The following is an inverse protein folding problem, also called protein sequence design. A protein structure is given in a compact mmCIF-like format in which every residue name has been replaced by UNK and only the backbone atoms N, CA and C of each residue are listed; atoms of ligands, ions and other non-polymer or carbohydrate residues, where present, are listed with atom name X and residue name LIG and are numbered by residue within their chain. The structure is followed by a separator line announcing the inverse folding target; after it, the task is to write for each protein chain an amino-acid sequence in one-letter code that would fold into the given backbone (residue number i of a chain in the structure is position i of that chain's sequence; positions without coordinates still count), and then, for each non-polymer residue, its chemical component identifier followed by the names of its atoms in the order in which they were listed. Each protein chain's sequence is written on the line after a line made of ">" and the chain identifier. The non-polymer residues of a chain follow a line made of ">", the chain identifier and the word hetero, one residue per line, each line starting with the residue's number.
data_IF_542861004407
#
_entry.id   IF_542861004407
#
_cell.length_a   1.000
_cell.length_b   1.000
_cell.length_c   1.000
_cell.angle_alpha   90.00
_cell.angle_beta   90.00
_cell.angle_gamma   90.00
#
_symmetry.space_group_name_H-M   'P 1'
#
loop_
_entity.id
_entity.type
_entity.pdbx_description
1 polymer ?
#
# COMPACT_ATOMS: atom_id res chain seq x y z
N UNK A 1 30.62 -18.25 -3.49
CA UNK A 1 30.01 -18.10 -2.56
C UNK A 1 29.04 -17.25 -2.84
N UNK A 2 27.40 -17.36 -2.85
CA UNK A 2 26.51 -17.49 -3.42
C UNK A 2 26.51 -15.66 -3.25
N UNK A 3 25.64 -14.86 -4.07
CA UNK A 3 25.54 -13.61 -4.11
C UNK A 3 24.11 -13.68 -3.24
N UNK A 4 23.92 -12.39 -2.71
CA UNK A 4 22.32 -11.79 -1.88
C UNK A 4 21.52 -11.97 -3.26
N UNK A 5 20.06 -12.22 -2.95
CA UNK A 5 19.33 -12.29 -3.84
C UNK A 5 17.55 -12.13 -3.36
N UNK A 6 17.04 -11.31 -4.07
CA UNK A 6 15.43 -11.09 -3.64
C UNK A 6 14.26 -12.80 -3.93
N UNK A 7 14.19 -13.09 -2.96
CA UNK A 7 12.63 -14.59 -3.17
C UNK A 7 11.88 -13.48 -3.83
N UNK A 8 10.74 -14.55 -4.40
CA UNK A 8 9.90 -13.79 -4.80
C UNK A 8 8.98 -13.80 -3.81
N UNK A 9 7.84 -12.78 -3.78
CA UNK A 9 6.80 -12.55 -3.18
C UNK A 9 4.94 -13.27 -3.83
N UNK A 10 4.29 -13.60 -3.36
CA UNK A 10 2.87 -14.16 -3.63
C UNK A 10 1.77 -12.92 -2.83
N UNK A 11 1.30 -12.00 -3.24
CA UNK A 11 0.33 -11.13 -2.91
C UNK A 11 -0.64 -11.25 -3.62
N UNK A 12 -2.16 -11.05 -2.74
CA UNK A 12 -3.31 -10.76 -3.40
C UNK A 12 -3.44 -9.73 -4.09
N UNK A 13 -4.38 -9.65 -5.18
CA UNK A 13 -4.39 -8.29 -5.64
C UNK A 13 -5.56 -7.65 -4.90
N UNK A 14 -6.08 -7.52 -3.36
CA UNK A 14 -5.81 -6.99 -2.09
C UNK A 14 -4.73 -6.64 -1.22
N UNK A 15 -3.86 -6.97 -1.78
CA UNK A 15 -2.62 -6.45 -0.66
C UNK A 15 -2.13 -7.40 0.34
N UNK A 16 -2.83 -8.51 0.61
CA UNK A 16 -2.72 -9.21 1.52
C UNK A 16 -1.56 -10.41 1.46
N UNK A 17 -0.38 -10.35 1.85
CA UNK A 17 0.81 -11.06 1.94
C UNK A 17 0.57 -12.47 1.92
N UNK A 18 0.38 -13.25 1.07
CA UNK A 18 0.38 -15.05 1.64
C UNK A 18 2.08 -15.78 1.89
N UNK A 19 3.06 -15.33 0.76
CA UNK A 19 4.24 -15.66 0.84
C UNK A 19 5.20 -14.93 0.87
N UNK A 20 6.46 -14.10 1.28
CA UNK A 20 7.36 -13.31 0.66
C UNK A 20 8.91 -14.15 0.50
N UNK A 21 8.48 -15.63 0.41
CA UNK A 21 9.63 -16.71 -0.15
C UNK A 21 8.80 -17.74 -0.91
N UNK A 22 8.50 -17.45 -2.19
CA UNK A 22 7.70 -18.10 -2.98
C UNK A 22 8.57 -19.61 -3.17
N UNK A 23 9.38 -19.65 -3.31
CA UNK A 23 10.66 -20.88 -3.66
C UNK A 23 10.60 -21.86 -2.24
N UNK A 24 10.60 -21.01 -1.29
CA UNK A 24 11.20 -22.22 0.02
C UNK A 24 9.82 -22.42 0.65
N UNK A 25 8.38 -22.19 0.04
CA UNK A 25 7.34 -22.17 0.94
C UNK A 25 6.32 -22.63 0.34
N UNK A 26 6.26 -23.72 -0.32
CA UNK A 26 5.45 -24.43 -1.16
C UNK A 26 3.51 -25.05 -0.42
N UNK A 27 3.91 -25.36 0.72
CA UNK A 27 2.44 -25.10 1.30
C UNK A 27 1.82 -23.77 1.93
N UNK A 28 2.55 -22.93 1.58
CA UNK A 28 2.15 -21.48 1.70
C UNK A 28 1.38 -21.03 0.61
N UNK A 29 1.77 -21.16 -0.34
CA UNK A 29 1.23 -20.51 -1.90
C UNK A 29 -0.02 -21.41 -1.99
N UNK A 30 -1.10 -20.02 -2.93
CA UNK A 30 -2.11 -20.15 -2.54
C UNK A 30 -2.38 -19.25 -3.94
N UNK A 31 -3.60 -20.12 -5.05
CA UNK A 31 -3.88 -19.61 -6.27
C UNK A 31 -5.46 -17.88 -5.74
N UNK A 32 -6.02 -18.41 -4.45
CA UNK A 32 -6.54 -17.31 -3.85
C UNK A 32 -5.81 -17.20 -2.66
N UNK A 33 -6.79 -15.68 -1.56
CA UNK A 33 -6.19 -15.22 -0.74
C UNK A 33 -7.45 -15.89 0.24
N UNK A 34 -6.98 -16.58 1.50
CA UNK A 34 -8.24 -17.33 2.78
C UNK A 34 -8.59 -15.90 3.24
N UNK A 35 -7.96 -14.80 3.18
CA UNK A 35 -8.59 -13.46 3.91
C UNK A 35 -9.69 -12.57 3.23
N UNK A 36 -9.46 -12.85 1.63
CA UNK A 36 -10.19 -11.94 1.00
C UNK A 36 -11.01 -12.68 -0.49
N UNK A 37 -10.24 -14.43 -0.31
CA UNK A 37 -10.45 -14.74 -1.69
C UNK A 37 -10.20 -14.45 -3.03
N UNK A 38 -9.76 -12.75 -2.55
CA UNK A 38 -8.79 -12.13 -3.97
C UNK A 38 -7.80 -13.36 -4.88
N UNK A 39 -7.79 -13.43 -5.78
CA UNK A 39 -6.30 -13.95 -6.98
C UNK A 39 -4.99 -13.34 -6.28
N UNK A 40 -4.40 -14.42 -5.97
CA UNK A 40 -3.11 -14.04 -5.79
C UNK A 40 -1.99 -13.56 -6.65
N UNK A 41 -0.96 -13.10 -7.53
CA UNK A 41 0.12 -12.52 -8.05
C UNK A 41 1.46 -12.50 -7.33
N UNK A 42 2.32 -12.91 -8.22
CA UNK A 42 3.87 -12.90 -7.94
C UNK A 42 4.31 -12.30 -9.07
N UNK A 43 4.02 -11.69 -9.89
CA UNK A 43 4.50 -10.48 -10.82
C UNK A 43 4.09 -9.68 -11.13
N UNK A 44 4.25 -8.75 -11.76
CA UNK A 44 3.55 -7.29 -12.03
C UNK A 44 2.66 -7.60 -13.13
N UNK A 45 1.48 -7.00 -13.07
CA UNK A 45 0.54 -7.12 -14.10
C UNK A 45 1.09 -6.20 -15.16
N UNK A 46 2.03 -5.49 -14.93
CA UNK A 46 2.15 -4.56 -16.57
C UNK A 46 3.48 -4.59 -16.94
N UNK A 47 4.56 -5.38 -16.38
CA UNK A 47 5.86 -5.89 -17.03
C UNK A 47 6.44 -7.20 -17.01
N UNK A 48 5.22 -8.09 -15.96
CA UNK A 48 5.75 -9.23 -15.92
C UNK A 48 6.87 -9.46 -14.78
N UNK A 49 7.30 -8.54 -14.69
CA UNK A 49 8.82 -8.83 -13.56
C UNK A 49 8.31 -9.32 -11.97
N UNK A 50 9.34 -10.29 -11.76
CA UNK A 50 8.95 -10.70 -9.80
C UNK A 50 8.43 -9.73 -9.28
N UNK A 51 7.55 -10.00 -8.32
CA UNK A 51 7.27 -9.46 -7.40
C UNK A 51 8.57 -9.55 -6.22
N UNK A 52 9.46 -8.31 -5.54
CA UNK A 52 10.43 -9.10 -4.77
C UNK A 52 9.79 -9.30 -3.77
N UNK A 53 10.30 -10.37 -2.98
CA UNK A 53 10.36 -10.62 -1.40
C UNK A 53 11.15 -10.13 -0.54
N UNK A 54 11.54 -11.53 0.12
CA UNK A 54 13.05 -11.39 1.41
C UNK A 54 14.39 -11.06 0.58
N UNK A 55 14.92 -9.58 1.21
CA UNK A 55 16.18 -10.21 0.57
C UNK A 55 16.84 -11.14 0.99
N UNK A 56 17.84 -12.33 0.76
CA UNK A 56 18.14 -13.23 1.21
C UNK A 56 20.21 -12.68 1.62
N UNK A 57 20.69 -13.12 2.15
CA UNK A 57 21.92 -13.10 2.19
C UNK A 57 22.47 -14.14 2.85
N UNK A 58 23.20 -15.00 1.86
CA UNK A 58 23.67 -16.57 2.44
C UNK A 58 24.59 -16.00 3.83
N UNK A 59 24.24 -17.25 4.79
CA UNK A 59 25.06 -17.03 5.95
C UNK A 59 24.22 -16.38 6.99
N UNK A 60 23.57 -15.80 6.73
CA UNK A 60 22.78 -14.54 7.52
C UNK A 60 21.27 -14.70 8.04
N UNK A 61 21.16 -15.28 9.26
CA UNK A 61 19.86 -15.20 9.40
C UNK A 61 19.70 -13.81 9.65
N UNK A 62 18.18 -13.38 9.69
CA UNK A 62 17.93 -12.08 9.74
C UNK A 62 16.05 -12.30 10.59
N UNK A 63 16.54 -12.12 12.01
CA UNK A 63 15.80 -11.95 13.28
C UNK A 63 14.57 -10.77 13.17
N UNK A 64 13.25 -10.88 13.38
CA UNK A 64 12.50 -9.64 13.33
C UNK A 64 12.27 -8.75 12.55
N UNK A 65 12.74 -8.91 11.18
CA UNK A 65 12.39 -8.17 9.59
C UNK A 65 11.21 -8.55 9.17
N UNK A 66 10.05 -7.63 9.18
CA UNK A 66 9.12 -8.00 8.75
C UNK A 66 9.05 -7.51 7.20
N UNK A 67 8.52 -7.95 6.54
CA UNK A 67 8.22 -8.27 4.85
C UNK A 67 7.35 -6.75 5.11
N UNK A 68 7.58 -5.88 4.38
CA UNK A 68 6.73 -4.71 3.46
C UNK A 68 6.11 -4.98 1.98
N UNK A 69 4.63 -5.23 2.10
CA UNK A 69 4.47 -4.63 1.03
C UNK A 69 4.40 -4.20 0.07
N UNK A 70 5.46 -4.20 -1.44
CA UNK A 70 6.04 -3.31 -1.77
C UNK A 70 4.33 -2.62 -2.91
N UNK A 71 4.12 -0.95 -2.83
CA UNK A 71 3.35 -0.09 -2.95
C UNK A 71 3.14 -0.19 -5.21
N UNK A 72 4.76 -0.32 -5.76
CA UNK A 72 4.97 -0.07 -6.58
C UNK A 72 6.28 -0.62 -7.78
N UNK A 73 6.04 -1.47 -8.83
CA UNK A 73 7.32 -2.25 -9.42
C UNK A 73 8.51 -1.88 -9.03
N UNK A 74 9.39 -2.61 -8.91
CA UNK A 74 10.77 -1.74 -9.20
C UNK A 74 11.39 -1.58 -10.12
N UNK A 75 10.36 -2.32 -11.50
CA UNK A 75 10.97 -2.09 -12.99
C UNK A 75 10.64 -1.50 -13.50
N UNK A 76 9.65 -1.12 -13.56
CA UNK A 76 8.49 -0.22 -14.49
C UNK A 76 8.11 1.24 -13.67
N UNK A 77 8.16 0.67 -12.87
CA UNK A 77 7.38 1.68 -11.50
C UNK A 77 5.79 2.06 -11.80
N UNK A 78 4.88 1.43 -12.21
CA UNK A 78 3.90 1.06 -12.25
C UNK A 78 3.41 0.64 -10.64
N UNK A 79 2.18 1.04 -10.19
CA UNK A 79 1.14 0.63 -8.83
C UNK A 79 1.26 -0.70 -9.02
N UNK A 80 1.05 -1.61 -7.92
CA UNK A 80 0.24 -2.77 -8.07
C UNK A 80 -0.92 -2.83 -7.25
N UNK A 81 -1.84 -3.35 -7.94
CA UNK A 81 -3.59 -3.54 -7.76
C UNK A 81 -4.05 -3.08 -6.39
N UNK A 82 -3.51 -3.44 -5.53
CA UNK A 82 -3.35 -3.15 -4.03
C UNK A 82 -3.38 -1.80 -3.96
N UNK A 83 -2.63 -1.25 -4.36
CA UNK A 83 -2.22 0.43 -4.65
C UNK A 83 -3.44 1.26 -4.98
N UNK A 84 -3.61 0.68 -6.03
CA UNK A 84 -4.47 1.14 -7.14
C UNK A 84 -5.85 1.10 -6.69
N UNK A 85 -6.54 0.06 -5.99
CA UNK A 85 -7.48 -0.22 -5.31
C UNK A 85 -8.20 0.49 -4.20
N UNK A 86 -6.72 1.09 -3.34
CA UNK A 86 -6.68 1.98 -2.16
C UNK A 86 -6.84 3.00 -2.68
N UNK A 87 -6.66 3.68 -3.71
CA UNK A 87 -6.50 4.90 -4.29
C UNK A 87 -7.54 5.54 -4.94
N UNK A 88 -8.40 4.36 -5.34
CA UNK A 88 -9.68 4.54 -5.75
C UNK A 88 -10.96 4.28 -4.96
N UNK A 89 -10.60 3.53 -3.78
CA UNK A 89 -11.66 3.34 -2.60
C UNK A 89 -11.52 4.67 -1.87
N UNK A 90 -10.13 5.43 -1.19
CA UNK A 90 -10.06 6.31 -0.82
C UNK A 90 -10.34 8.29 -1.51
N UNK A 91 -10.53 8.07 -2.90
CA UNK A 91 -11.54 8.99 -3.78
C UNK A 91 -12.65 8.81 -3.61
N UNK A 92 -13.40 7.43 -3.72
CA UNK A 92 -14.62 7.55 -3.54
C UNK A 92 -14.90 7.79 -2.40
N UNK A 93 -14.39 7.49 -1.39
CA UNK A 93 -14.60 8.18 0.25
C UNK A 93 -14.71 9.36 0.25
N UNK A 94 -13.55 10.27 -0.37
CA UNK A 94 -14.03 11.70 -0.76
C UNK A 94 -14.90 12.35 -1.20
N UNK A 95 -15.51 11.57 -1.92
CA UNK A 95 -16.91 12.02 -2.74
C UNK A 95 -17.82 11.85 -2.03
N UNK A 96 -17.88 10.79 -1.09
CA UNK A 96 -19.13 10.45 0.07
C UNK A 96 -18.84 11.56 1.30
N UNK A 97 -18.22 12.13 1.59
CA UNK A 97 -17.73 13.03 2.18
C UNK A 97 -18.89 14.68 2.34
N UNK A 98 -20.26 14.15 3.17
CA UNK A 98 -20.89 15.61 3.30
C UNK A 98 -20.32 16.78 3.84
N UNK A 99 -20.65 18.11 3.62
CA UNK A 99 -20.53 19.08 4.07
C UNK A 99 -18.92 19.89 3.04
N UNK A 100 -18.01 19.30 2.36
CA UNK A 100 -17.33 19.48 1.68
C UNK A 100 -17.93 20.08 0.50
N UNK A 101 -16.95 21.51 0.04
CA UNK A 101 -17.49 21.67 -1.48
C UNK A 101 -16.82 21.06 -2.74
N UNK A 102 -17.32 21.30 -3.94
CA UNK A 102 -16.76 21.01 -4.78
C UNK A 102 -14.91 20.91 -4.62
N UNK A 103 -15.16 21.78 -4.59
CA UNK A 103 -13.35 22.62 -4.83
C UNK A 103 -12.34 21.88 -3.53
N UNK A 104 -13.06 21.59 -2.34
CA UNK A 104 -12.57 20.76 -1.65
C UNK A 104 -12.32 19.26 -1.62
N UNK A 105 -13.34 18.54 -2.33
CA UNK A 105 -13.48 17.40 -2.82
C UNK A 105 -11.94 17.25 -3.42
N UNK A 106 -12.13 18.06 -4.63
CA UNK A 106 -11.08 18.14 -5.40
C UNK A 106 -9.42 18.34 -4.97
N UNK A 107 -9.59 19.09 -3.97
CA UNK A 107 -8.24 19.32 -3.48
C UNK A 107 -7.78 17.91 -2.18
N UNK A 108 -8.97 17.30 -1.45
CA UNK A 108 -9.04 16.12 -0.73
C UNK A 108 -8.48 15.06 -1.71
N UNK A 109 -9.11 14.96 -2.75
CA UNK A 109 -8.33 13.82 -4.09
C UNK A 109 -6.80 14.40 -4.33
N UNK A 110 -6.68 14.96 -4.67
CA UNK A 110 -5.50 15.26 -4.91
C UNK A 110 -4.60 15.16 -3.59
N UNK A 111 -4.85 15.48 -2.58
CA UNK A 111 -4.05 15.21 -1.07
C UNK A 111 -3.69 13.83 -1.09
N UNK A 112 -4.86 13.15 -1.57
CA UNK A 112 -4.23 11.59 -1.27
C UNK A 112 -3.34 10.75 -1.96
N UNK A 113 -3.52 11.42 -3.62
CA UNK A 113 -2.31 10.92 -4.19
C UNK A 113 -0.77 11.46 -3.50
N UNK A 114 -1.02 12.56 -3.51
CA UNK A 114 0.47 13.13 -2.41
C UNK A 114 1.16 12.47 -1.18
N UNK A 115 -0.36 11.89 -0.39
CA UNK A 115 -0.09 11.62 0.73
C UNK A 115 0.76 9.96 0.20
N UNK A 116 0.45 9.50 -0.41
CA UNK A 116 0.89 7.52 -0.50
C UNK A 116 2.00 7.89 -1.53
N UNK A 117 2.36 8.99 -2.12
CA UNK A 117 3.66 9.10 -2.94
C UNK A 117 4.74 9.29 -2.07
N UNK A 118 4.73 9.92 -0.75
CA UNK A 118 5.68 9.93 0.03
C UNK A 118 6.84 10.56 -0.94
N UNK A 119 6.73 12.13 -1.66
CA UNK A 119 7.29 13.21 -2.17
C UNK A 119 7.68 14.37 -1.35
N UNK A 120 8.21 15.25 -1.47
CA UNK A 120 7.77 16.61 -0.68
C UNK A 120 6.67 17.58 -0.91
N UNK A 121 5.77 17.31 -1.75
CA UNK A 121 4.28 17.57 -1.12
C UNK A 121 3.41 16.79 0.06
N UNK A 122 3.90 15.58 0.41
CA UNK A 122 3.48 15.02 1.26
C UNK A 122 3.39 15.95 2.38
N UNK A 123 4.09 16.74 2.97
CA UNK A 123 3.77 17.80 3.86
C UNK A 123 2.74 18.51 3.97
N UNK A 124 2.44 19.50 2.43
CA UNK A 124 1.22 20.09 2.07
C UNK A 124 0.10 19.11 2.15
N UNK A 125 -0.22 18.21 1.15
CA UNK A 125 -1.18 17.33 1.79
C UNK A 125 -1.30 17.02 2.74
N UNK A 126 -0.49 16.00 4.11
CA UNK A 126 -1.41 15.88 5.17
C UNK A 126 -1.31 16.65 5.83
N UNK A 127 -1.30 18.71 5.85
CA UNK A 127 -1.53 19.68 6.34
C UNK A 127 -3.12 19.51 5.61
N UNK A 128 -3.30 19.81 4.41
CA UNK A 128 -4.71 19.56 3.65
C UNK A 128 -5.52 18.71 4.37
N UNK A 129 -5.51 17.66 4.43
CA UNK A 129 -6.11 16.47 5.22
C UNK A 129 -6.25 16.76 6.09
N UNK A 130 -5.44 16.60 7.70
CA UNK A 130 -6.01 17.48 8.73
C UNK A 130 -6.92 18.48 8.82
N UNK A 131 -6.57 19.80 7.87
CA UNK A 131 -8.10 20.58 7.63
C UNK A 131 -8.91 20.21 7.43
N UNK A 132 -8.98 19.46 6.74
CA UNK A 132 -10.51 18.22 6.01
C UNK A 132 -10.58 18.34 7.33
N UNK A 133 -10.65 17.15 7.86
CA UNK A 133 -11.21 16.25 8.89
C UNK A 133 -11.56 17.34 10.20
N UNK A 134 -11.29 18.01 10.05
CA UNK A 134 -12.01 19.08 11.05
C UNK A 134 -13.82 18.86 10.63
N UNK A 135 -14.28 19.17 9.24
CA UNK A 135 -15.49 18.92 8.22
C UNK A 135 -16.07 17.68 8.36
N UNK A 136 -15.18 16.66 8.10
CA UNK A 136 -15.72 15.17 8.40
C UNK A 136 -15.60 14.45 9.54
N UNK A 137 -16.34 13.69 10.03
CA UNK A 137 -16.74 13.05 11.43
C UNK A 137 -15.21 12.39 11.36
N UNK A 138 -15.06 11.44 12.67
CA UNK A 138 -13.92 10.96 13.29
C UNK A 138 -14.46 9.23 12.49
N UNK A 139 -15.65 9.01 12.24
CA UNK A 139 -15.80 7.84 11.52
C UNK A 139 -15.16 8.35 10.03
N UNK A 140 -15.45 8.76 9.16
CA UNK A 140 -14.52 9.17 7.99
C UNK A 140 -13.28 9.01 8.21
N UNK A 141 -12.95 9.44 9.22
CA UNK A 141 -11.36 9.68 9.40
C UNK A 141 -11.09 8.42 9.19
N UNK A 142 -10.98 7.60 10.10
CA UNK A 142 -11.26 5.72 10.59
C UNK A 142 -11.54 5.06 9.10
N UNK A 143 -12.30 5.94 8.53
CA UNK A 143 -12.34 5.32 6.96
C UNK A 143 -11.10 5.09 5.91
N UNK A 144 -10.57 6.71 6.39
CA UNK A 144 -9.49 6.93 5.42
C UNK A 144 -8.43 6.16 6.07
N UNK A 145 -8.33 6.25 7.68
CA UNK A 145 -7.30 5.24 7.73
C UNK A 145 -7.19 3.86 7.62
N UNK A 146 -8.09 3.00 7.22
CA UNK A 146 -8.60 1.65 6.86
C UNK A 146 -7.97 1.30 5.57
N UNK A 147 -8.19 2.32 4.83
CA UNK A 147 -8.03 2.64 3.38
C UNK A 147 -6.46 2.94 2.70
N UNK A 148 -5.94 3.52 3.83
CA UNK A 148 -4.70 4.14 3.10
C UNK A 148 -3.48 3.55 4.37
N UNK A 149 -3.78 2.98 4.96
CA UNK A 149 -3.08 2.88 6.75
C UNK A 149 -1.59 2.22 5.95
N UNK A 150 -1.89 1.03 5.15
CA UNK A 150 -0.54 -0.05 4.43
C UNK A 150 -0.25 1.18 3.29
N UNK A 151 -0.59 2.01 3.00
CA UNK A 151 -0.07 2.73 1.71
C UNK A 151 1.28 3.57 2.06
N UNK A 152 0.65 4.62 3.10
CA UNK A 152 1.66 5.83 3.78
C UNK A 152 2.45 5.17 4.31
N UNK A 153 3.48 6.26 4.40
CA UNK A 153 5.02 6.17 5.44
C UNK A 153 4.60 6.19 6.97
N UNK A 154 5.60 5.47 7.57
CA UNK A 154 5.65 5.39 9.18
C UNK A 154 5.15 6.77 9.87
N UNK A 155 6.12 7.90 8.95
CA UNK A 155 5.64 9.63 9.34
C UNK A 155 4.61 10.02 9.09
N UNK A 156 4.11 9.33 7.64
CA UNK A 156 2.56 9.83 7.72
C UNK A 156 1.26 9.45 8.30
N UNK A 157 1.78 7.89 8.62
CA UNK A 157 0.87 7.67 9.87
C UNK A 157 0.92 8.14 10.79
N UNK A 158 2.10 8.25 11.55
CA UNK A 158 2.17 8.74 13.21
C UNK A 158 1.79 10.58 12.81
N UNK A 159 1.68 11.33 11.68
CA UNK A 159 1.14 12.25 11.28
C UNK A 159 -0.57 12.19 11.42
N UNK A 160 -1.47 11.73 11.28
CA UNK A 160 -2.22 11.95 10.65
C UNK A 160 -3.23 11.23 11.82
N UNK A 161 -3.01 10.22 12.29
CA UNK A 161 -3.39 9.10 13.09
C UNK A 161 -2.39 8.65 14.16
N UNK A 162 -2.27 10.35 15.12
CA UNK A 162 -1.32 9.94 16.80
C UNK A 162 -1.95 8.74 17.63
#
# INVERSE_FOLDING_TARGET
>A
MSDSYYSTAQICVNGHKITARYEKTDGLRAEYCSDCGGKTINECTNCNDVIRGYYNVPGVISVGRKYKVPKYCHNCGQSYPWTEAALIAAKELAEEVEGLTPEEREILSQSIDDIVSNGPRTVVATTRFKKMTTKFGPGIATGFKDILVDLVSETVKKSLWP
#
